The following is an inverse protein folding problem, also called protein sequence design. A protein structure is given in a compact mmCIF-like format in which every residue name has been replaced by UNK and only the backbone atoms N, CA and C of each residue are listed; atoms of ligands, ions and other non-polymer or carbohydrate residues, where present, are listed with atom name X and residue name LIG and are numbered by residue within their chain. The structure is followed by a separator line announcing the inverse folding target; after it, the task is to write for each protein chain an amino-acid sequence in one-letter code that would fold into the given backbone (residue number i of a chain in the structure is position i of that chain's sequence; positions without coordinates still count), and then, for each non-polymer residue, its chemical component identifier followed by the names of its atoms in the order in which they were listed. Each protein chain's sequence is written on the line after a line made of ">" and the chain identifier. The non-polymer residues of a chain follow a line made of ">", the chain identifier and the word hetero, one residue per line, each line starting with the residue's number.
data_IF_309373741392
#
_entry.id   IF_309373741392
#
_cell.length_a   1.000
_cell.length_b   1.000
_cell.length_c   1.000
_cell.angle_alpha   90.00
_cell.angle_beta   90.00
_cell.angle_gamma   90.00
#
_symmetry.space_group_name_H-M   'P 1'
#
loop_
_entity.id
_entity.type
_entity.pdbx_description
1 polymer ?
#
# COMPACT_ATOMS: atom_id res chain seq x y z
N UNK A 1 1.34 -32.37 -11.82
CA UNK A 1 1.10 -32.22 -13.36
C UNK A 1 1.96 -31.46 -14.09
N UNK A 2 2.30 -31.55 -15.38
CA UNK A 2 3.39 -31.49 -16.03
C UNK A 2 3.49 -30.01 -16.30
N UNK A 3 4.58 -29.04 -16.46
CA UNK A 3 4.87 -27.71 -16.63
C UNK A 3 4.02 -27.13 -18.21
N UNK A 4 4.05 -28.26 -19.14
CA UNK A 4 3.53 -27.73 -20.11
C UNK A 4 1.75 -27.89 -20.05
N UNK A 5 1.38 -28.68 -19.15
CA UNK A 5 -0.52 -28.76 -18.87
C UNK A 5 -0.68 -27.42 -18.57
N UNK A 6 -0.09 -26.81 -17.76
CA UNK A 6 -0.23 -25.15 -16.36
C UNK A 6 0.09 -24.47 -17.71
N UNK A 7 0.62 -24.81 -18.50
CA UNK A 7 0.94 -23.50 -20.04
C UNK A 7 -0.82 -23.86 -20.72
N UNK A 8 -1.30 -24.25 -21.09
CA UNK A 8 -2.69 -24.52 -21.40
C UNK A 8 -3.31 -23.77 -21.19
N UNK A 9 -3.20 -24.04 -19.43
CA UNK A 9 -4.91 -23.21 -19.08
C UNK A 9 -4.07 -21.64 -18.67
N UNK A 10 -3.49 -20.79 -19.66
CA UNK A 10 -2.64 -19.79 -19.23
C UNK A 10 -3.50 -18.99 -20.63
N UNK A 11 -3.86 -20.14 -21.62
CA UNK A 11 -4.05 -19.01 -22.72
C UNK A 11 -5.51 -20.10 -23.24
N UNK A 12 -6.63 -18.56 -23.77
CA UNK A 12 -8.06 -19.04 -24.22
C UNK A 12 -7.83 -19.86 -25.00
N UNK A 13 -8.94 -20.62 -25.74
CA UNK A 13 -9.27 -21.29 -26.74
C UNK A 13 -10.02 -20.46 -27.78
N UNK A 14 -10.05 -20.55 -28.75
CA UNK A 14 -11.02 -19.38 -29.77
C UNK A 14 -12.76 -19.85 -29.38
N UNK A 15 -13.67 -21.08 -28.78
CA UNK A 15 -14.23 -21.59 -27.96
C UNK A 15 -14.70 -20.61 -27.00
N UNK A 16 -13.77 -20.85 -25.53
CA UNK A 16 -13.99 -20.15 -24.45
C UNK A 16 -13.54 -18.68 -24.82
N UNK A 17 -12.78 -18.21 -25.96
CA UNK A 17 -13.03 -16.36 -25.96
C UNK A 17 -14.10 -15.65 -26.36
N UNK A 18 -15.71 -16.68 -26.38
CA UNK A 18 -16.95 -16.47 -26.75
C UNK A 18 -17.47 -15.99 -25.33
N UNK A 19 -17.07 -16.76 -24.43
CA UNK A 19 -17.30 -16.22 -22.83
C UNK A 19 -16.93 -15.39 -22.37
N UNK A 20 -15.48 -15.18 -22.67
CA UNK A 20 -14.25 -14.30 -22.18
C UNK A 20 -14.79 -12.25 -22.61
N UNK A 21 -14.45 -11.45 -21.50
CA UNK A 21 -14.55 -10.35 -22.21
C UNK A 21 -13.05 -9.69 -22.19
N UNK A 22 -12.52 -9.33 -23.34
CA UNK A 22 -11.49 -8.40 -23.48
C UNK A 22 -11.17 -7.39 -22.52
N UNK A 23 -9.56 -7.07 -21.85
CA UNK A 23 -9.76 -6.01 -21.06
C UNK A 23 -10.20 -4.77 -20.99
N UNK A 24 -9.62 -4.31 -22.61
CA UNK A 24 -10.50 -2.47 -23.15
C UNK A 24 -11.52 -3.26 -22.71
N UNK A 25 -12.37 -3.77 -23.17
CA UNK A 25 -14.16 -3.61 -23.66
C UNK A 25 -14.96 -3.91 -22.32
N UNK A 26 -14.16 -4.76 -20.96
CA UNK A 26 -14.15 -4.95 -19.72
C UNK A 26 -14.23 -3.53 -18.98
N UNK A 27 -13.15 -2.65 -19.05
CA UNK A 27 -13.01 -1.47 -18.44
C UNK A 27 -13.40 0.03 -19.64
N UNK A 28 -14.30 -0.29 -20.29
CA UNK A 28 -14.95 0.68 -20.78
C UNK A 28 -16.13 1.09 -20.31
N UNK A 29 -16.45 2.50 -19.40
CA UNK A 29 -17.19 3.00 -19.02
C UNK A 29 -17.18 2.79 -17.22
N UNK A 30 -15.71 1.84 -17.14
CA UNK A 30 -15.93 1.50 -15.26
C UNK A 30 -14.49 2.59 -15.14
N UNK A 31 -14.55 3.05 -13.65
CA UNK A 31 -14.16 3.98 -13.11
C UNK A 31 -12.76 3.33 -12.60
N UNK A 32 -11.54 3.75 -12.80
CA UNK A 32 -10.18 2.67 -12.19
C UNK A 32 -9.50 3.81 -10.61
N UNK A 33 -10.43 4.74 -10.42
CA UNK A 33 -9.81 5.48 -9.52
C UNK A 33 -11.23 6.23 -9.13
N UNK A 34 -10.88 6.01 -7.64
CA UNK A 34 -12.05 7.13 -6.90
C UNK A 34 -11.29 7.97 -6.00
N UNK A 35 -12.15 9.23 -5.57
CA UNK A 35 -11.52 10.04 -4.59
C UNK A 35 -12.15 9.52 -3.45
N UNK A 36 -11.91 9.83 -2.74
CA UNK A 36 -11.70 9.17 -0.88
C UNK A 36 -11.44 10.61 -0.24
N UNK A 37 -12.75 10.91 0.74
CA UNK A 37 -12.06 11.79 1.84
C UNK A 37 -11.09 11.36 3.01
N UNK A 38 -10.42 12.05 3.49
CA UNK A 38 -9.22 11.14 4.09
C UNK A 38 -9.13 12.11 5.79
N UNK A 39 -9.87 11.27 7.05
CA UNK A 39 -9.91 12.59 8.01
C UNK A 39 -8.67 13.08 8.42
N UNK A 40 -8.47 14.15 8.69
CA UNK A 40 -7.59 15.21 9.43
C UNK A 40 -6.58 15.41 7.97
N UNK A 41 -6.48 14.54 6.68
CA UNK A 41 -5.83 15.31 5.88
C UNK A 41 -7.02 16.89 5.33
N UNK A 42 -6.01 17.42 4.62
CA UNK A 42 -6.65 19.05 4.25
C UNK A 42 -7.96 18.72 3.29
N UNK A 43 -8.63 19.22 3.68
CA UNK A 43 -9.97 19.13 2.42
C UNK A 43 -9.90 19.39 1.42
N UNK A 44 -9.10 20.14 0.84
CA UNK A 44 -8.58 20.73 -0.41
C UNK A 44 -7.46 19.73 -1.31
N UNK A 45 -7.15 18.61 -0.21
CA UNK A 45 -6.24 18.33 -1.38
C UNK A 45 -6.83 16.20 -1.53
N UNK A 46 -6.60 16.24 -2.82
CA UNK A 46 -7.33 15.19 -3.50
C UNK A 46 -6.52 13.83 -3.29
N UNK A 47 -7.18 12.83 -2.94
CA UNK A 47 -6.65 11.62 -2.36
C UNK A 47 -7.40 10.74 -3.29
N UNK A 48 -6.70 9.98 -3.98
CA UNK A 48 -7.01 9.34 -4.68
C UNK A 48 -6.34 7.62 -4.47
N UNK A 49 -7.26 6.45 -4.98
CA UNK A 49 -7.56 5.31 -4.68
C UNK A 49 -7.70 4.55 -5.70
N UNK A 50 -6.94 3.76 -6.17
CA UNK A 50 -8.13 2.10 -6.90
C UNK A 50 -9.19 2.15 -6.57
N UNK A 51 -9.78 1.58 -7.78
CA UNK A 51 -11.51 0.83 -7.50
C UNK A 51 -11.27 -0.67 -7.08
N UNK A 52 -11.78 -1.11 -6.31
CA UNK A 52 -11.66 -2.76 -6.33
C UNK A 52 -11.43 -3.85 -7.44
N UNK A 53 -11.83 -3.26 -8.89
CA UNK A 53 -11.89 -3.56 -9.79
C UNK A 53 -10.50 -3.69 -10.37
N UNK A 54 -9.98 -2.35 -10.59
CA UNK A 54 -8.98 -1.82 -11.24
C UNK A 54 -7.89 -2.30 -10.24
N UNK A 55 -7.96 -2.83 -9.12
CA UNK A 55 -6.91 -3.58 -8.08
C UNK A 55 -6.82 -5.01 -8.54
N UNK A 56 -8.01 -5.89 -9.23
CA UNK A 56 -8.04 -7.39 -9.39
C UNK A 56 -7.95 -7.31 -10.07
N UNK A 57 -8.42 -6.70 -11.50
CA UNK A 57 -7.74 -6.72 -12.89
C UNK A 57 -5.83 -6.56 -12.65
N UNK A 58 -5.51 -5.64 -11.91
CA UNK A 58 -3.90 -5.67 -12.20
C UNK A 58 -3.42 -6.76 -11.43
N UNK A 59 -3.78 -6.85 -9.87
CA UNK A 59 -3.62 -8.80 -9.48
C UNK A 59 -3.47 -9.36 -10.46
N UNK A 60 -4.68 -9.86 -11.22
CA UNK A 60 -4.93 -11.26 -11.55
C UNK A 60 -4.11 -10.90 -13.22
N UNK A 61 -3.63 -9.95 -13.70
CA UNK A 61 -2.63 -10.00 -14.68
C UNK A 61 -1.47 -10.14 -14.41
N UNK A 62 -0.78 -9.45 -13.05
CA UNK A 62 0.51 -10.44 -12.41
C UNK A 62 0.30 -11.13 -12.33
N UNK A 63 -0.72 -11.76 -11.55
CA UNK A 63 -0.53 -13.19 -11.31
C UNK A 63 -0.18 -13.71 -12.79
N UNK A 64 -0.92 -13.89 -13.67
CA UNK A 64 -0.43 -14.30 -15.06
C UNK A 64 0.72 -14.68 -15.34
N UNK A 65 1.38 -13.71 -14.78
CA UNK A 65 2.83 -13.64 -15.76
C UNK A 65 3.88 -14.24 -14.50
N UNK A 66 3.48 -13.88 -13.48
CA UNK A 66 4.09 -14.88 -12.22
C UNK A 66 3.83 -16.43 -12.72
N UNK A 67 2.63 -17.25 -13.11
CA UNK A 67 2.31 -18.72 -13.33
C UNK A 67 3.67 -18.56 -14.66
N UNK A 68 3.25 -17.76 -15.64
CA UNK A 68 4.30 -17.87 -17.17
C UNK A 68 5.81 -18.01 -16.59
N UNK A 69 6.11 -16.84 -15.72
CA UNK A 69 7.84 -17.00 -15.65
C UNK A 69 7.90 -18.43 -14.80
N UNK A 70 6.89 -18.78 -14.16
CA UNK A 70 7.23 -19.77 -12.95
C UNK A 70 7.50 -21.28 -13.48
N UNK A 71 6.72 -21.29 -14.75
CA UNK A 71 6.88 -22.30 -15.67
C UNK A 71 7.55 -22.32 -16.68
N UNK A 72 8.35 -21.26 -16.75
CA UNK A 72 10.25 -20.58 -17.31
C UNK A 72 9.82 -20.45 -18.87
N UNK A 73 8.75 -19.23 -19.35
CA UNK A 73 8.18 -19.33 -20.43
C UNK A 73 8.47 -17.79 -20.30
N UNK A 74 8.58 -16.91 -20.90
CA UNK A 74 8.75 -15.44 -21.12
C UNK A 74 7.78 -15.17 -22.65
N UNK A 75 7.13 -13.92 -22.89
CA UNK A 75 6.77 -13.73 -24.30
C UNK A 75 7.32 -12.58 -24.43
N UNK A 76 8.44 -11.98 -23.85
CA UNK A 76 9.70 -11.55 -24.07
C UNK A 76 9.17 -9.89 -24.97
N UNK A 77 8.36 -9.37 -24.07
CA UNK A 77 7.59 -8.17 -23.95
C UNK A 77 6.49 -7.75 -24.92
N UNK A 78 6.07 -9.00 -25.77
CA UNK A 78 5.38 -9.06 -27.15
C UNK A 78 3.89 -9.36 -26.82
N UNK A 79 3.12 -8.02 -26.11
CA UNK A 79 1.95 -8.07 -25.35
C UNK A 79 1.32 -6.73 -25.55
N UNK A 80 -0.23 -7.07 -25.73
CA UNK A 80 -1.14 -5.48 -25.43
C UNK A 80 -1.72 -5.64 -24.79
N UNK A 81 -3.00 -4.73 -24.45
CA UNK A 81 -4.33 -4.70 -23.65
C UNK A 81 -4.64 -5.76 -24.47
N UNK A 82 -5.46 -5.48 -25.55
CA UNK A 82 -5.87 -6.44 -26.55
C UNK A 82 -5.97 -7.85 -26.87
N UNK A 83 -4.38 -8.32 -26.66
CA UNK A 83 -4.27 -9.78 -26.37
C UNK A 83 -4.94 -10.48 -24.60
N UNK A 84 -5.11 -9.94 -24.10
CA UNK A 84 -5.45 -10.25 -22.76
C UNK A 84 -7.16 -10.44 -22.62
N UNK A 85 -7.38 -11.21 -22.17
CA UNK A 85 -9.60 -11.52 -21.97
C UNK A 85 -9.16 -12.16 -20.64
N UNK A 86 -10.17 -11.74 -19.84
CA UNK A 86 -10.81 -11.69 -18.25
C UNK A 86 -12.21 -12.72 -18.77
N UNK A 87 -11.57 -14.20 -18.03
CA UNK A 87 -13.04 -15.30 -18.05
C UNK A 87 -13.66 -14.43 -16.93
N UNK A 88 -14.85 -15.26 -16.71
CA UNK A 88 -16.38 -14.77 -15.83
C UNK A 88 -15.49 -14.81 -14.61
N UNK A 89 -14.77 -15.67 -13.97
CA UNK A 89 -14.10 -15.32 -12.57
C UNK A 89 -13.09 -14.19 -12.66
N UNK A 90 -13.02 -12.87 -13.73
CA UNK A 90 -12.32 -12.30 -13.33
C UNK A 90 -10.41 -12.28 -13.57
N UNK A 91 -10.51 -13.74 -13.50
CA UNK A 91 -8.96 -14.31 -14.32
C UNK A 91 -8.43 -13.91 -15.61
N UNK A 92 -6.90 -13.11 -15.46
CA UNK A 92 -6.45 -13.01 -17.03
C UNK A 92 -6.18 -14.35 -17.50
N UNK A 93 -6.20 -14.73 -18.99
CA UNK A 93 -5.94 -15.30 -19.73
C UNK A 93 -5.25 -14.39 -21.04
N UNK A 94 -4.67 -15.56 -21.82
CA UNK A 94 -3.80 -14.68 -22.98
C UNK A 94 -4.45 -15.12 -24.12
N UNK A 95 -4.67 -14.65 -25.32
CA UNK A 95 -5.15 -14.80 -26.33
C UNK A 95 -3.96 -16.18 -27.30
N UNK A 96 -4.61 -17.65 -27.71
CA UNK A 96 -3.87 -18.49 -27.90
C UNK A 96 -3.01 -18.21 -28.74
N UNK A 97 -2.99 -17.59 -29.79
CA UNK A 97 -2.44 -17.30 -30.81
C UNK A 97 -0.59 -16.13 -30.37
N UNK A 98 -1.07 -16.09 -29.22
CA UNK A 98 0.43 -15.90 -28.39
C UNK A 98 1.72 -16.83 -28.01
N UNK A 99 0.76 -18.08 -28.04
CA UNK A 99 1.53 -19.31 -27.15
C UNK A 99 2.92 -19.33 -28.52
N UNK A 100 2.45 -19.07 -29.82
CA UNK A 100 3.67 -19.29 -31.26
C UNK A 100 5.22 -18.24 -30.65
N UNK A 101 5.02 -17.51 -29.84
CA UNK A 101 6.01 -16.16 -29.40
C UNK A 101 6.65 -16.90 -28.12
N UNK A 102 6.02 -17.77 -27.71
CA UNK A 102 6.99 -18.32 -26.25
C UNK A 102 8.02 -18.09 -26.26
N UNK A 103 9.08 -18.09 -25.46
CA UNK A 103 10.15 -17.86 -25.15
C UNK A 103 10.41 -18.65 -23.96
N UNK A 104 11.94 -19.28 -23.51
CA UNK A 104 12.30 -19.70 -22.26
C UNK A 104 12.45 -18.56 -21.58
N UNK A 105 12.40 -18.51 -20.19
CA UNK A 105 12.11 -17.44 -19.26
C UNK A 105 13.94 -16.93 -19.57
N UNK A 106 14.20 -15.90 -19.45
CA UNK A 106 15.56 -15.40 -19.26
C UNK A 106 15.49 -14.24 -18.01
N UNK A 107 16.33 -13.46 -17.38
CA UNK A 107 16.29 -12.29 -16.65
C UNK A 107 15.81 -10.91 -17.46
N UNK A 108 16.48 -11.25 -18.46
CA UNK A 108 16.25 -9.88 -19.34
C UNK A 108 15.03 -10.27 -19.85
N UNK A 109 14.48 -11.23 -20.48
CA UNK A 109 13.08 -11.35 -20.78
C UNK A 109 12.11 -11.13 -19.68
N UNK A 110 11.95 -11.44 -18.52
CA UNK A 110 11.32 -11.57 -17.82
C UNK A 110 11.54 -9.92 -17.20
N UNK A 111 12.53 -9.25 -17.81
CA UNK A 111 11.95 -7.48 -17.27
C UNK A 111 11.38 -6.58 -18.36
N UNK A 112 11.62 -7.19 -20.23
CA UNK A 112 11.05 -6.77 -20.88
C UNK A 112 9.36 -6.98 -20.86
N UNK A 113 8.62 -8.66 -20.29
CA UNK A 113 7.57 -8.72 -20.08
C UNK A 113 6.82 -7.67 -18.72
N UNK A 114 7.14 -7.71 -17.84
CA UNK A 114 7.62 -6.22 -16.63
C UNK A 114 7.29 -5.28 -16.96
N UNK A 115 8.19 -4.94 -17.86
CA UNK A 115 8.10 -3.48 -18.55
C UNK A 115 6.68 -3.14 -19.48
N UNK A 116 6.33 -4.13 -20.33
CA UNK A 116 5.19 -4.75 -21.17
C UNK A 116 3.72 -4.59 -20.43
N UNK A 117 3.75 -5.19 -18.74
CA UNK A 117 3.16 -5.41 -17.91
C UNK A 117 2.54 -4.02 -17.40
N UNK A 118 3.60 -3.16 -17.65
CA UNK A 118 3.63 -1.56 -16.72
C UNK A 118 2.45 -0.89 -17.82
N UNK A 119 2.80 -1.23 -19.15
CA UNK A 119 2.36 -0.45 -20.13
C UNK A 119 0.38 -0.87 -20.39
N UNK A 120 0.19 -2.20 -20.56
CA UNK A 120 -0.74 -2.53 -20.49
C UNK A 120 -1.34 -2.37 -19.13
N UNK A 121 -1.33 -1.89 -17.81
CA UNK A 121 -1.97 -1.62 -16.68
C UNK A 121 -1.66 0.01 -16.83
N UNK A 122 -1.14 0.39 -17.16
CA UNK A 122 -1.38 2.21 -17.33
C UNK A 122 -2.42 2.32 -18.79
N UNK A 123 -2.20 1.64 -19.83
CA UNK A 123 -2.94 2.35 -20.74
C UNK A 123 -4.25 1.19 -20.97
N UNK A 124 -4.14 0.11 -20.51
CA UNK A 124 -5.61 -0.61 -20.43
C UNK A 124 -6.60 -0.55 -19.05
N UNK A 125 -5.92 -0.64 -17.96
CA UNK A 125 -7.04 -0.26 -17.13
C UNK A 125 -7.07 1.21 -16.56
N UNK A 126 -5.80 1.90 -16.11
CA UNK A 126 -5.28 3.47 -15.85
C UNK A 126 -5.65 4.55 -16.82
N UNK A 127 -6.65 4.20 -18.33
CA UNK A 127 -6.32 5.12 -19.31
C UNK A 127 -6.29 6.27 -19.71
N UNK A 128 -6.76 6.73 -18.59
CA UNK A 128 -7.04 8.74 -18.54
C UNK A 128 -7.59 9.28 -17.21
N UNK A 129 -6.18 9.68 -16.96
CA UNK A 129 -6.73 10.30 -14.92
C UNK A 129 -5.34 10.32 -14.18
N UNK A 130 -5.65 10.46 -13.05
CA UNK A 130 -4.98 11.03 -12.25
C UNK A 130 -4.30 9.45 -11.48
N UNK A 131 -2.74 9.05 -11.43
CA UNK A 131 -3.12 7.55 -11.35
C UNK A 131 -2.54 7.78 -9.48
N UNK A 132 -2.93 7.17 -8.77
CA UNK A 132 -2.87 6.66 -7.20
C UNK A 132 -1.46 6.62 -7.19
N UNK A 133 -0.70 7.19 -6.16
CA UNK A 133 0.91 6.94 -5.64
C UNK A 133 1.47 5.80 -6.57
N UNK A 134 0.69 4.81 -4.87
CA UNK A 134 1.04 3.71 -5.31
C UNK A 134 0.86 2.51 -6.29
N UNK A 135 0.19 3.06 -7.02
CA UNK A 135 -0.19 2.49 -8.93
C UNK A 135 1.05 3.01 -9.51
N UNK A 136 1.53 4.05 -9.06
CA UNK A 136 2.34 5.03 -10.18
C UNK A 136 3.89 4.27 -9.42
N UNK A 137 4.22 3.91 -7.97
CA UNK A 137 5.33 3.09 -7.46
C UNK A 137 4.98 1.40 -7.93
N UNK A 138 4.06 1.13 -8.01
CA UNK A 138 4.00 -0.73 -8.80
C UNK A 138 4.57 -0.42 -10.39
N UNK A 139 3.58 0.27 -10.95
CA UNK A 139 4.46 0.96 -12.59
C UNK A 139 5.81 1.02 -12.65
N UNK A 140 7.20 1.58 -11.61
CA UNK A 140 7.74 2.21 -11.36
C UNK A 140 8.46 0.59 -11.54
N UNK A 141 8.23 -0.45 -10.37
CA UNK A 141 8.94 -1.78 -10.12
C UNK A 141 8.93 -2.85 -11.29
N UNK A 142 7.74 -2.24 -12.00
CA UNK A 142 7.65 -3.33 -13.31
C UNK A 142 8.40 -2.31 -14.44
N UNK A 143 8.52 -1.48 -14.49
CA UNK A 143 9.77 -0.55 -15.66
C UNK A 143 10.99 -0.97 -15.03
N UNK A 144 11.39 -0.88 -13.59
CA UNK A 144 12.76 -0.71 -13.43
C UNK A 144 12.69 -2.49 -12.83
N UNK A 145 12.01 -3.47 -13.36
CA UNK A 145 12.09 -4.59 -12.52
C UNK A 145 13.54 -5.60 -12.62
N UNK A 146 13.12 -6.03 -11.00
CA UNK A 146 14.65 -6.99 -10.60
C UNK A 146 13.81 -8.24 -10.26
N UNK A 147 14.96 -9.65 -10.55
CA UNK A 147 14.64 -11.05 -10.57
C UNK A 147 13.94 -10.36 -8.34
N UNK A 148 14.52 -10.16 -8.02
CA UNK A 148 13.94 -10.01 -6.21
C UNK A 148 12.82 -9.46 -5.93
N UNK A 149 12.40 -8.21 -6.95
CA UNK A 149 10.85 -7.75 -6.79
C UNK A 149 9.60 -8.97 -6.79
N UNK A 150 10.12 -9.53 -7.48
CA UNK A 150 8.53 -10.97 -7.63
C UNK A 150 7.90 -10.90 -6.54
N UNK A 151 8.53 -11.16 -5.28
CA UNK A 151 7.89 -11.46 -4.55
C UNK A 151 7.20 -9.99 -3.77
N UNK A 152 7.43 -8.75 -4.19
CA UNK A 152 7.05 -7.42 -3.82
C UNK A 152 6.01 -7.18 -4.88
N UNK A 153 6.30 -7.32 -6.14
CA UNK A 153 4.89 -7.32 -7.05
C UNK A 153 3.57 -7.92 -6.31
N UNK A 154 3.57 -8.91 -6.04
CA UNK A 154 2.11 -9.61 -5.53
C UNK A 154 1.60 -9.19 -4.48
N UNK A 155 2.44 -8.67 -3.48
CA UNK A 155 2.34 -7.86 -2.49
C UNK A 155 2.43 -6.73 -2.15
N UNK A 156 2.15 -5.91 -2.99
CA UNK A 156 2.46 -4.39 -3.31
C UNK A 156 1.01 -3.81 -2.73
N UNK A 157 1.62 -2.88 -1.99
CA UNK A 157 0.18 -2.11 -1.03
C UNK A 157 -1.21 -1.89 -1.39
N UNK A 158 -0.64 -1.92 -2.88
CA UNK A 158 -1.73 -1.16 -4.21
C UNK A 158 -2.78 -2.41 -5.01
N UNK A 159 -2.28 -3.49 -4.49
CA UNK A 159 -2.81 -4.55 -4.90
C UNK A 159 -3.81 -5.71 -3.62
N UNK A 160 -2.97 -5.29 -2.59
CA UNK A 160 -4.10 -5.62 -1.13
C UNK A 160 -5.53 -5.17 -1.03
N UNK A 161 -6.02 -6.04 -0.52
CA UNK A 161 -7.13 -5.20 -0.16
C UNK A 161 -6.97 -4.87 1.49
N UNK A 162 -8.19 -4.24 2.05
CA UNK A 162 -8.27 -2.96 2.73
C UNK A 162 -7.79 -4.20 4.06
N UNK A 163 -8.13 -5.27 4.72
CA UNK A 163 -7.59 -6.08 5.57
C UNK A 163 -5.87 -6.57 5.10
N UNK A 164 -5.66 -6.63 4.57
CA UNK A 164 -4.42 -7.35 4.57
C UNK A 164 -3.07 -6.03 4.25
N UNK A 165 -3.92 -5.21 3.99
CA UNK A 165 -3.47 -3.47 4.42
C UNK A 165 -3.30 -2.56 5.38
N UNK A 166 -3.95 -3.62 6.06
CA UNK A 166 -4.04 -2.82 7.86
C UNK A 166 -3.09 -4.25 8.21
N UNK A 167 -2.87 -5.47 7.86
CA UNK A 167 -2.41 -6.38 8.52
C UNK A 167 -0.41 -5.66 8.12
N UNK A 168 0.10 -5.15 6.93
CA UNK A 168 1.09 -4.44 6.84
C UNK A 168 1.31 -3.83 7.36
N UNK A 169 0.30 -2.34 7.87
CA UNK A 169 0.78 -1.35 8.67
C UNK A 169 0.70 -1.98 10.29
N UNK A 170 0.45 -2.96 10.70
CA UNK A 170 0.56 -3.60 12.13
C UNK A 170 1.62 -4.37 12.13
N UNK A 171 2.40 -5.08 10.89
CA UNK A 171 3.40 -5.84 10.74
C UNK A 171 4.84 -5.20 10.35
N UNK A 172 4.29 -4.24 9.91
CA UNK A 172 6.15 -3.50 9.39
C UNK A 172 6.43 -2.57 10.57
N UNK A 173 5.72 -1.78 11.47
CA UNK A 173 6.13 -0.94 12.65
C UNK A 173 6.71 -2.11 13.29
N UNK A 174 6.37 -3.53 14.02
CA UNK A 174 6.42 -4.28 14.98
C UNK A 174 7.55 -4.74 14.39
N UNK A 175 8.08 -4.90 13.41
CA UNK A 175 9.39 -5.79 12.71
C UNK A 175 10.43 -4.76 12.81
N UNK A 176 10.41 -3.80 12.12
CA UNK A 176 11.22 -2.42 12.36
C UNK A 176 11.60 -2.24 13.53
N UNK A 177 10.82 -2.29 14.78
CA UNK A 177 10.95 -2.25 16.28
C UNK A 177 12.49 -3.19 16.55
N UNK A 178 11.91 -4.59 16.37
CA UNK A 178 12.60 -5.65 16.39
C UNK A 178 13.85 -5.48 15.98
N UNK A 179 13.77 -5.11 14.77
CA UNK A 179 15.08 -4.75 14.44
C UNK A 179 15.75 -3.54 14.67
N UNK A 180 15.76 -2.55 15.34
CA UNK A 180 16.20 -1.58 16.52
C UNK A 180 17.12 -2.18 17.28
N UNK A 181 16.63 -3.18 18.04
CA UNK A 181 16.83 -3.70 18.89
C UNK A 181 17.89 -5.09 18.51
N UNK A 182 17.55 -5.61 17.49
CA UNK A 182 18.06 -6.87 17.47
C UNK A 182 19.36 -6.70 16.07
N UNK A 183 19.60 -5.46 14.86
CA UNK A 183 20.36 -5.43 14.29
C UNK A 183 20.15 -3.87 14.00
N UNK A 184 20.53 -2.79 14.66
CA UNK A 184 20.62 -1.80 14.66
C UNK A 184 20.78 -1.25 13.52
N UNK A 185 22.06 -1.24 13.07
CA UNK A 185 22.84 -1.03 11.61
C UNK A 185 21.98 -1.09 10.10
N UNK A 186 21.41 -2.59 10.55
CA UNK A 186 20.14 -3.06 9.27
C UNK A 186 19.44 -1.99 9.29
N UNK A 187 18.65 -1.99 10.73
CA UNK A 187 17.24 -0.71 10.66
C UNK A 187 17.43 0.81 10.11
N UNK A 188 18.88 1.44 10.43
CA UNK A 188 19.01 2.58 9.90
C UNK A 188 18.97 2.35 8.25
N UNK A 189 19.46 1.37 8.08
CA UNK A 189 19.60 1.35 6.33
C UNK A 189 18.31 1.19 5.57
N UNK A 190 17.32 0.35 6.49
CA UNK A 190 16.17 0.49 6.26
C UNK A 190 15.37 2.15 6.41
N UNK A 191 15.40 2.25 7.12
CA UNK A 191 15.04 4.22 7.56
C UNK A 191 15.25 5.23 6.80
N UNK A 192 16.59 4.53 6.69
CA UNK A 192 17.20 6.14 5.29
C UNK A 192 16.55 6.13 4.10
N UNK A 193 16.26 5.17 3.62
CA UNK A 193 15.27 4.99 2.48
C UNK A 193 14.00 5.08 2.28
N UNK A 194 13.27 5.49 3.23
CA UNK A 194 12.16 6.10 3.76
C UNK A 194 12.04 7.04 3.62
N UNK A 195 10.92 8.01 2.76
CA UNK A 195 10.53 9.49 2.82
C UNK A 195 10.42 10.03 4.40
N UNK A 196 10.32 11.13 4.15
CA UNK A 196 10.22 12.02 5.84
C UNK A 196 11.00 10.90 6.66
N UNK A 197 11.77 10.43 6.95
CA UNK A 197 12.28 9.20 8.12
C UNK A 197 14.21 9.83 7.86
N UNK A 198 14.26 10.44 7.28
CA UNK A 198 16.09 11.18 7.27
C UNK A 198 16.23 11.80 8.48
N UNK A 199 17.28 11.63 9.62
CA UNK A 199 17.70 12.07 10.77
C UNK A 199 17.53 13.37 10.54
N UNK A 200 18.17 14.01 9.64
CA UNK A 200 18.63 15.72 9.48
C UNK A 200 16.80 16.36 8.87
N UNK A 201 16.26 15.57 8.62
CA UNK A 201 14.64 16.44 8.12
C UNK A 201 13.62 15.99 9.00
N UNK A 202 12.96 16.93 10.16
CA UNK A 202 12.06 16.42 10.98
C UNK A 202 10.34 16.26 10.00
N UNK A 203 10.09 15.95 9.19
CA UNK A 203 8.82 16.05 8.79
C UNK A 203 7.70 15.16 8.94
N UNK A 204 8.09 14.18 9.39
CA UNK A 204 6.45 13.01 9.38
C UNK A 204 6.05 14.15 10.73
N UNK A 205 6.77 14.46 11.72
CA UNK A 205 6.46 15.39 12.97
C UNK A 205 5.30 16.74 12.54
N UNK A 206 5.73 17.09 11.45
CA UNK A 206 5.11 18.41 11.02
C UNK A 206 3.81 17.99 10.23
N UNK A 207 3.97 16.84 9.54
CA UNK A 207 2.30 16.26 8.95
C UNK A 207 2.06 15.39 10.32
N UNK A 208 1.89 15.07 11.15
CA UNK A 208 1.36 14.63 12.09
C UNK A 208 0.18 15.75 12.80
N UNK A 209 1.65 17.10 13.06
CA UNK A 209 1.30 18.26 13.84
C UNK A 209 0.17 18.78 13.21
N UNK A 210 -0.07 18.75 11.69
CA UNK A 210 -0.80 19.45 11.04
C UNK A 210 -2.32 18.22 11.14
N UNK A 211 -2.11 17.41 11.23
CA UNK A 211 -3.20 16.91 11.12
C UNK A 211 -4.28 16.82 12.57
N UNK A 212 -4.95 17.66 12.62
CA UNK A 212 -5.90 17.90 13.93
C UNK A 212 -6.46 16.41 14.91
N UNK A 213 -6.52 15.68 13.32
CA UNK A 213 -7.24 13.96 14.31
C UNK A 213 -5.60 13.23 14.54
N UNK A 214 -4.67 13.55 13.75
CA UNK A 214 -3.27 12.12 14.56
C UNK A 214 -2.90 13.26 15.89
N UNK A 215 -3.03 14.62 15.77
CA UNK A 215 -2.95 15.43 17.21
C UNK A 215 -3.70 15.05 18.44
N UNK A 216 -5.11 14.97 18.35
CA UNK A 216 -5.68 14.28 19.07
C UNK A 216 -5.26 12.74 19.32
N UNK A 217 -5.06 12.43 18.85
CA UNK A 217 -4.92 10.84 19.24
C UNK A 217 -3.97 11.02 19.67
N UNK A 218 -2.83 11.75 19.32
CA UNK A 218 -0.92 11.70 20.11
C UNK A 218 -1.15 12.54 21.24
N UNK A 219 -2.15 13.18 21.66
CA UNK A 219 -1.96 14.01 22.94
C UNK A 219 -1.87 13.04 23.97
N UNK A 220 -1.04 12.94 24.79
CA UNK A 220 -1.02 11.93 25.97
C UNK A 220 -1.69 12.64 26.96
N UNK A 221 -3.14 11.73 27.41
CA UNK A 221 -3.91 11.76 28.47
C UNK A 221 -3.31 12.41 29.71
N UNK A 222 -4.31 13.59 29.38
CA UNK A 222 -3.53 14.53 30.96
C UNK A 222 -4.11 13.47 32.40
N UNK A 223 -3.17 12.91 32.91
CA UNK A 223 -3.50 12.96 34.44
C UNK A 223 -3.85 14.42 35.03
N UNK A 224 -5.29 14.59 35.04
CA UNK A 224 -6.24 15.17 36.35
C UNK A 224 -7.50 15.87 36.36
N UNK A 225 -8.21 15.14 36.09
CA UNK A 225 -9.93 15.71 36.72
C UNK A 225 -10.49 14.68 37.02
N UNK A 226 -9.82 14.47 38.61
CA UNK A 226 -10.04 13.94 40.21
C UNK A 226 -10.79 15.29 40.60
N UNK A 227 -11.78 15.32 41.38
CA UNK A 227 -12.54 16.37 41.58
C UNK A 227 -12.76 18.08 41.36
N UNK A 228 -13.62 17.56 40.45
CA UNK A 228 -14.85 18.91 41.11
C UNK A 228 -15.50 18.95 42.49
N UNK A 229 -15.63 19.65 43.29
CA UNK A 229 -16.24 20.18 44.12
C UNK A 229 -16.67 21.35 43.83
N UNK A 230 -18.04 21.63 43.95
CA UNK A 230 -18.85 22.98 43.63
C UNK A 230 -18.39 24.11 44.65
N UNK A 231 -17.71 25.20 44.36
CA UNK A 231 -17.77 26.62 44.67
C UNK A 231 -18.38 27.49 43.87
N UNK A 232 -19.40 28.50 44.59
CA UNK A 232 -20.11 29.40 43.68
C UNK A 232 -19.16 30.69 43.61
N UNK A 233 -19.64 31.05 42.39
CA UNK A 233 -19.34 32.45 41.98
C UNK A 233 -19.65 33.53 43.08
N UNK A 234 -19.00 34.80 43.06
CA UNK A 234 -19.55 36.04 42.02
C UNK A 234 -17.84 37.17 41.35
N UNK A 235 -18.52 38.46 41.04
CA UNK A 235 -18.68 38.88 39.34
C UNK A 235 -17.61 39.77 39.30
N UNK A 236 -17.18 39.81 38.06
CA UNK A 236 -17.02 41.77 37.48
C UNK A 236 -15.42 41.71 37.18
N UNK A 237 -15.20 41.93 35.96
CA UNK A 237 -13.60 42.53 36.24
C UNK A 237 -13.17 42.35 34.35
N UNK A 238 -13.67 43.50 33.57
CA UNK A 238 -13.04 43.35 32.28
C UNK A 238 -11.84 43.46 32.16
N UNK A 239 -11.41 43.00 31.11
CA UNK A 239 -9.57 43.10 30.44
C UNK A 239 -9.88 42.21 28.76
N UNK A 240 -8.46 42.71 28.11
CA UNK A 240 -8.57 42.81 27.26
C UNK A 240 -7.89 41.72 26.44
N UNK A 241 -8.24 41.28 25.00
CA UNK A 241 -7.70 40.38 24.00
C UNK A 241 -6.22 40.33 23.79
N UNK A 242 -5.68 39.45 25.32
CA UNK A 242 -4.43 38.94 25.00
C UNK A 242 -4.25 37.84 23.88
N UNK A 243 -2.97 38.81 22.32
CA UNK A 243 -2.66 37.68 21.60
C UNK A 243 -2.22 36.47 22.31
N UNK A 244 -2.60 35.59 21.92
CA UNK A 244 -2.21 34.27 21.99
C UNK A 244 -0.65 33.96 21.52
N UNK A 245 0.66 33.78 22.00
CA UNK A 245 1.71 33.24 21.48
C UNK A 245 1.12 31.80 21.93
N UNK A 246 1.06 30.81 21.07
CA UNK A 246 1.00 29.49 21.14
C UNK A 246 2.10 29.47 20.93
N UNK A 247 3.23 29.02 22.42
CA UNK A 247 4.25 28.00 22.79
C UNK A 247 3.30 26.59 22.23
N UNK A 248 3.95 26.68 20.98
CA UNK A 248 3.44 25.07 20.62
C UNK A 248 4.48 23.70 21.38
N UNK A 249 4.05 23.46 22.69
CA UNK A 249 4.64 22.30 23.50
C UNK A 249 3.84 21.29 23.03
N UNK A 250 4.18 20.56 21.89
CA UNK A 250 3.42 19.00 21.40
C UNK A 250 4.98 18.27 22.14
N UNK A 251 4.81 16.44 22.10
CA UNK A 251 5.38 15.95 22.80
C UNK A 251 6.90 15.50 22.24
N UNK A 252 8.07 16.03 22.77
CA UNK A 252 9.44 15.90 21.60
C UNK A 252 9.74 14.50 21.80
N UNK A 253 8.93 14.08 20.03
CA UNK A 253 9.62 12.35 19.76
C UNK A 253 11.13 12.98 19.69
N UNK A 254 12.13 12.81 20.67
CA UNK A 254 13.23 12.56 20.28
C UNK A 254 13.72 12.36 18.71
N UNK A 255 15.02 12.74 18.30
CA UNK A 255 15.04 12.67 16.82
C UNK A 255 15.95 11.58 17.10
N UNK A 256 15.95 10.36 17.37
CA UNK A 256 16.49 9.56 17.59
C UNK A 256 15.78 8.28 16.56
N UNK A 257 16.34 7.71 16.45
CA UNK A 257 16.42 6.32 15.07
C UNK A 257 14.38 5.72 15.00
N UNK A 258 14.16 5.99 16.55
CA UNK A 258 12.76 5.29 16.82
C UNK A 258 11.54 6.59 16.63
N UNK A 259 11.63 7.50 15.71
CA UNK A 259 10.55 8.24 15.61
C UNK A 259 9.52 7.76 14.41
N UNK A 260 9.90 7.27 13.35
CA UNK A 260 8.41 6.83 12.47
C UNK A 260 7.98 5.50 12.76
N UNK A 261 8.64 4.93 14.02
CA UNK A 261 8.45 3.40 14.78
C UNK A 261 6.97 3.94 15.54
N UNK A 262 7.83 5.15 16.21
CA UNK A 262 6.85 5.82 17.44
C UNK A 262 5.65 6.27 16.67
N UNK A 263 5.85 6.67 15.68
CA UNK A 263 4.81 7.72 14.91
C UNK A 263 3.53 6.18 14.35
N UNK A 264 3.99 4.85 13.42
CA UNK A 264 3.34 4.46 13.42
C UNK A 264 2.55 3.72 14.20
N UNK A 265 3.55 3.29 15.13
CA UNK A 265 3.15 2.84 16.85
C UNK A 265 1.76 3.47 17.46
N UNK A 266 2.11 4.92 17.55
CA UNK A 266 1.32 5.75 18.54
C UNK A 266 -0.05 6.04 17.30
N UNK A 267 -0.10 6.10 16.41
CA UNK A 267 -1.51 6.22 15.77
C UNK A 267 -2.07 5.11 15.71
N UNK A 268 -1.58 4.17 15.51
CA UNK A 268 -1.90 2.54 15.62
C UNK A 268 -2.83 2.23 17.03
N UNK A 269 -2.13 2.56 18.18
CA UNK A 269 -2.79 2.18 19.57
C UNK A 269 -3.51 3.32 20.12
N UNK A 270 -3.12 4.55 19.99
CA UNK A 270 -4.20 5.30 20.25
C UNK A 270 -5.23 5.18 19.79
N UNK A 271 -5.45 4.90 18.44
CA UNK A 271 -6.46 5.04 17.48
C UNK A 271 -7.24 4.11 18.50
N UNK A 272 -6.79 2.90 18.58
CA UNK A 272 -7.50 1.65 19.23
C UNK A 272 -7.64 2.17 20.69
N UNK A 273 -7.29 2.73 21.33
CA UNK A 273 -7.48 3.20 22.47
C UNK A 273 -8.56 3.90 23.24
N UNK A 274 -8.58 5.21 22.30
CA UNK A 274 -10.11 6.04 21.76
C UNK A 274 -10.88 5.12 21.20
N UNK A 275 -10.81 4.07 20.55
CA UNK A 275 -12.20 2.80 20.46
C UNK A 275 -12.58 2.30 21.39
N UNK A 276 -11.97 2.06 22.28
CA UNK A 276 -12.58 1.28 23.79
C UNK A 276 -12.84 1.92 24.81
N UNK A 277 -12.72 3.58 24.76
CA UNK A 277 -14.06 4.10 25.71
C UNK A 277 -15.67 4.12 25.48
N UNK A 278 -16.30 3.36 26.26
CA UNK A 278 -17.41 3.37 25.73
C UNK A 278 -18.05 2.12 24.42
N UNK A 279 -18.22 1.09 25.02
CA UNK A 279 -18.80 -0.13 23.94
C UNK A 279 -20.23 0.00 24.24
N UNK A 280 -20.77 0.99 23.18
CA UNK A 280 -22.17 0.73 21.75
C UNK A 280 -21.34 1.47 20.40
N UNK A 281 -21.55 0.51 19.49
CA UNK A 281 -21.02 0.77 18.56
C UNK A 281 -19.80 0.59 18.04
N UNK A 282 -19.14 -0.44 18.04
CA UNK A 282 -17.94 -1.14 17.62
C UNK A 282 -18.42 -1.31 15.59
N UNK A 283 -17.68 -0.20 15.04
CA UNK A 283 -17.56 -0.34 13.58
C UNK A 283 -16.64 0.71 13.09
N UNK A 284 -16.77 2.14 13.81
CA UNK A 284 -16.34 3.25 12.33
C UNK A 284 -15.41 3.73 12.26
N UNK A 285 -14.19 3.65 13.02
CA UNK A 285 -12.95 4.01 13.61
C UNK A 285 -11.92 3.39 12.51
N UNK A 286 -11.92 1.92 12.54
CA UNK A 286 -11.26 1.27 11.41
C UNK A 286 -10.82 1.51 10.14
N UNK A 287 -12.22 1.89 9.24
CA UNK A 287 -12.04 2.31 7.80
C UNK A 287 -11.32 4.02 7.78
N UNK A 288 -11.74 4.27 8.93
CA UNK A 288 -10.19 5.79 8.87
C UNK A 288 -8.96 6.02 8.58
N UNK A 289 -9.10 4.98 9.74
CA UNK A 289 -7.65 4.82 9.93
C UNK A 289 -6.55 3.90 8.26
N UNK A 290 -7.58 2.94 8.29
CA UNK A 290 -7.13 2.77 6.62
C UNK A 290 -6.62 3.26 5.78
N UNK A 291 -7.81 4.31 5.64
CA UNK A 291 -7.75 5.45 4.43
C UNK A 291 -6.76 6.17 4.81
N UNK A 292 -6.46 7.00 5.97
CA UNK A 292 -5.12 7.36 6.04
C UNK A 292 -3.96 6.54 5.65
N UNK A 293 -3.60 5.78 5.99
CA UNK A 293 -2.18 5.23 6.13
C UNK A 293 -2.59 4.35 4.70
N UNK A 294 -3.07 4.16 3.63
CA UNK A 294 -3.49 3.16 2.41
C UNK A 294 -3.42 4.80 1.83
N UNK A 295 -4.35 5.52 1.90
CA UNK A 295 -4.47 6.77 1.08
C UNK A 295 -3.35 7.63 1.07
N UNK A 296 -3.53 8.51 2.11
CA UNK A 296 -2.52 9.61 2.26
C UNK A 296 -1.19 9.23 2.91
N UNK A 297 -0.64 8.04 3.03
CA UNK A 297 0.62 7.92 3.08
C UNK A 297 1.24 6.47 2.63
N UNK A 298 0.21 6.31 1.21
CA UNK A 298 1.02 5.26 -0.09
C UNK A 298 2.54 5.28 -0.17
N UNK A 299 3.14 6.66 -0.06
CA UNK A 299 4.09 6.64 -0.74
C UNK A 299 5.28 5.96 0.68
N UNK A 300 4.88 5.54 1.80
CA UNK A 300 5.43 5.66 2.81
C UNK A 300 5.45 3.81 2.75
N UNK A 301 4.10 3.41 3.52
CA UNK A 301 4.39 1.92 2.76
C UNK A 301 5.03 1.47 2.36
N UNK A 302 4.49 1.72 0.69
CA UNK A 302 5.79 1.52 -0.79
C UNK A 302 7.01 1.21 -0.78
N UNK A 303 7.36 2.24 -0.11
CA UNK A 303 8.98 2.43 0.60
C UNK A 303 9.42 1.85 1.19
N UNK A 304 8.83 2.06 2.54
CA UNK A 304 9.13 0.32 3.81
C UNK A 304 9.04 -0.52 3.27
N UNK A 305 8.23 -1.34 2.25
CA UNK A 305 8.57 -2.59 1.67
C UNK A 305 9.47 -2.86 0.93
N UNK A 306 9.33 -1.74 -0.21
CA UNK A 306 11.05 -2.14 -1.37
C UNK A 306 12.37 -2.37 -0.43
N UNK A 307 12.07 -0.85 0.84
CA UNK A 307 13.44 -0.97 1.55
C UNK A 307 13.89 -2.50 2.61
N UNK A 308 12.53 -2.76 3.15
CA UNK A 308 13.14 -3.76 4.27
C UNK A 308 13.35 -5.16 3.19
N UNK A 309 12.37 -5.03 1.84
CA UNK A 309 13.07 -6.31 0.89
C UNK A 309 14.25 -6.48 0.86
N UNK A 310 14.72 -5.15 0.16
CA UNK A 310 16.54 -4.74 -0.02
C UNK A 310 17.29 -5.45 1.07
N UNK A 311 16.38 -5.54 2.33
CA UNK A 311 17.39 -5.82 3.32
C UNK A 311 16.83 -7.54 3.54
N UNK A 312 16.49 -7.88 2.99
CA UNK A 312 15.34 -9.12 3.62
C UNK A 312 14.73 -9.48 4.81
N UNK A 313 14.05 -8.20 4.70
CA UNK A 313 12.85 -8.32 5.65
C UNK A 313 11.94 -8.22 5.70
N UNK A 314 11.08 -7.96 4.24
CA UNK A 314 9.94 -8.24 3.79
C UNK A 314 9.18 -9.22 3.93
N UNK A 315 10.07 -10.48 4.20
CA UNK A 315 8.78 -11.76 4.36
C UNK A 315 8.74 -11.96 6.10
N UNK A 316 8.85 -10.92 6.67
CA UNK A 316 8.74 -11.24 8.24
C UNK A 316 7.20 -10.51 8.41
N UNK A 317 7.28 -9.82 7.36
CA UNK A 317 5.83 -9.12 7.42
C UNK A 317 4.60 -8.89 6.36
N UNK A 318 4.93 -10.16 5.64
CA UNK A 318 3.69 -10.36 4.63
C UNK A 318 2.87 -11.45 5.32
N UNK A 319 1.80 -11.46 5.19
CA UNK A 319 0.47 -12.40 5.49
C UNK A 319 1.02 -13.51 4.45
N UNK A 320 0.92 -14.68 5.42
CA UNK A 320 1.53 -16.00 4.89
C UNK A 320 0.45 -16.12 3.87
N UNK A 321 0.94 -15.81 2.51
CA UNK A 321 0.25 -15.61 1.36
C UNK A 321 1.91 -17.03 0.61
N UNK A 322 1.08 -18.21 -0.42
CA UNK A 322 2.73 -18.95 -1.00
C UNK A 322 3.92 -18.12 -1.06
N UNK A 323 4.80 -18.14 -0.30
CA UNK A 323 6.17 -17.74 -1.07
C UNK A 323 6.16 -18.45 -2.40
N UNK A 324 6.59 -17.61 -3.30
CA UNK A 324 7.31 -17.99 -4.29
C UNK A 324 8.48 -18.56 -4.34
N UNK A 325 8.85 -18.94 -2.87
CA UNK A 325 10.05 -19.78 -2.84
C UNK A 325 9.36 -21.26 -2.56
N UNK A 326 7.98 -21.75 -2.01
CA UNK A 326 7.00 -22.69 -1.70
C UNK A 326 6.78 -23.24 -2.80
N UNK A 327 6.11 -22.31 -4.16
CA UNK A 327 6.07 -22.85 -5.89
C UNK A 327 7.29 -23.58 -6.40
N UNK A 328 8.52 -23.40 -5.81
CA UNK A 328 9.79 -23.45 -6.55
C UNK A 328 10.63 -24.67 -5.96
N UNK A 329 9.82 -25.46 -5.21
CA UNK A 329 10.51 -26.58 -4.53
C UNK A 329 9.41 -27.62 -4.94
#
# INVERSE_FOLDING_TARGET
>A
MKAKELLWELFTSDKESKSYSKLLDYMKGEDSVVEVDVPGCDPDLRHLKSTDLARLLTLSILEWFSWLHSAGWSLNGEISSDDIFLAPLGHAKMKKGKMKLLKRCKVKRRAKDMNAVANVIQGGIFRSGDIPYDIQHLLWLLRHFRSYYANLLLNHSSLLNESANLFLIRTIPQRLRQLSKLDPAKYRRIISKVPYCKMDQDHWKLRCQQNQYLMKILEPESPLSVQAQPTLAPPNGTQPPVALQISSIGPDYDNNTSGLLKFLWDCYWNIIDYSVGEVQEKKVVFPQLHQMFSVAFPQVICRCQKAMLMENELSHCMPNGPSFRDILK
#
